data_IF_323035933682
#
_entry.id   IF_323035933682
#
_cell.length_a   1.000
_cell.length_b   1.000
_cell.length_c   1.000
_cell.angle_alpha   90.00
_cell.angle_beta   90.00
_cell.angle_gamma   90.00
#
_symmetry.space_group_name_H-M   'P 1'
#
loop_
_entity.id
_entity.type
_entity.pdbx_description
1 polymer ?
#
# COMPACT_ATOMS: atom_id res chain seq x y z
N UNK A 1 6.68 -12.71 -30.13
CA UNK A 1 7.01 -11.34 -29.71
C UNK A 1 7.61 -10.74 -30.77
N UNK A 2 7.60 -9.53 -31.19
CA UNK A 2 8.48 -8.59 -32.26
C UNK A 2 9.33 -7.87 -31.49
N UNK A 3 10.31 -8.14 -31.05
CA UNK A 3 11.18 -7.02 -30.22
C UNK A 3 11.73 -5.71 -30.93
N UNK A 4 11.35 -5.83 -32.62
CA UNK A 4 11.99 -4.40 -33.58
C UNK A 4 10.83 -3.44 -33.40
N UNK A 5 9.76 -3.81 -32.98
CA UNK A 5 8.57 -2.94 -32.17
C UNK A 5 8.74 -1.94 -31.43
N UNK A 6 9.47 -2.19 -30.61
CA UNK A 6 10.08 -1.54 -29.17
C UNK A 6 11.21 -0.38 -29.44
N UNK A 7 10.51 0.56 -30.32
CA UNK A 7 11.29 1.65 -30.69
C UNK A 7 11.25 2.97 -30.27
N UNK A 8 10.73 2.70 -28.81
CA UNK A 8 10.57 3.95 -27.48
C UNK A 8 10.90 2.83 -26.77
N UNK A 9 11.14 3.53 -25.47
CA UNK A 9 11.24 2.84 -24.15
C UNK A 9 9.37 3.11 -23.40
N UNK A 10 9.27 2.08 -22.73
CA UNK A 10 7.96 1.72 -22.36
C UNK A 10 7.59 2.61 -21.31
N UNK A 11 6.18 3.48 -22.15
CA UNK A 11 5.55 4.58 -20.88
C UNK A 11 4.50 3.90 -20.61
N UNK A 12 4.24 4.06 -19.15
CA UNK A 12 3.52 3.74 -18.20
C UNK A 12 1.99 5.30 -17.91
N UNK A 13 0.78 4.40 -17.73
CA UNK A 13 -0.33 5.17 -17.66
C UNK A 13 -0.85 5.21 -16.50
N UNK A 14 -1.79 6.21 -16.88
CA UNK A 14 -2.72 5.94 -15.20
C UNK A 14 -3.90 5.16 -15.62
N UNK A 15 -4.84 5.05 -14.38
CA UNK A 15 -5.87 4.68 -14.47
C UNK A 15 -6.17 2.78 -14.62
N UNK A 16 -7.11 2.64 -14.78
CA UNK A 16 -7.95 0.94 -14.91
C UNK A 16 -7.34 0.86 -16.55
N UNK A 17 -6.81 0.06 -17.02
CA UNK A 17 -6.71 -0.55 -18.72
C UNK A 17 -7.19 -1.51 -18.95
N UNK A 18 -7.81 -1.08 -20.32
CA UNK A 18 -8.58 -2.31 -21.17
C UNK A 18 -7.84 -3.11 -22.10
N UNK A 19 -8.14 -4.41 -22.36
CA UNK A 19 -7.50 -5.36 -23.46
C UNK A 19 -7.59 -4.67 -24.67
N UNK A 20 -5.70 -3.95 -24.96
CA UNK A 20 -5.90 -3.52 -26.38
C UNK A 20 -6.01 -1.74 -26.26
N UNK A 21 -5.76 -0.99 -25.65
CA UNK A 21 -5.82 -0.14 -25.63
C UNK A 21 -4.19 0.69 -25.66
N UNK A 22 -3.42 -0.39 -24.92
CA UNK A 22 -2.09 0.27 -25.34
C UNK A 22 -0.62 0.88 -24.83
N UNK A 23 -2.00 0.85 -23.09
CA UNK A 23 -1.40 1.30 -22.39
C UNK A 23 -1.90 0.45 -20.83
N UNK A 24 -0.34 0.46 -19.94
CA UNK A 24 -0.59 -0.15 -18.85
C UNK A 24 -0.01 0.50 -17.93
N UNK A 25 0.03 -0.18 -16.68
CA UNK A 25 0.50 0.85 -15.34
C UNK A 25 2.04 -0.35 -14.84
N UNK A 26 2.94 0.28 -14.06
CA UNK A 26 3.78 -1.37 -13.76
C UNK A 26 3.11 -2.81 -13.14
N UNK A 27 1.76 -2.26 -12.34
CA UNK A 27 1.60 -3.64 -11.93
C UNK A 27 1.50 -4.63 -13.45
N UNK A 28 0.80 -3.69 -14.45
CA UNK A 28 0.63 -4.69 -15.74
C UNK A 28 1.75 -5.00 -16.36
N UNK A 29 3.02 -4.80 -15.78
CA UNK A 29 4.02 -4.95 -16.37
C UNK A 29 5.10 -6.36 -15.37
N UNK A 30 4.75 -6.02 -14.53
CA UNK A 30 4.87 -7.44 -13.40
C UNK A 30 3.66 -8.42 -13.86
N UNK A 31 3.04 -8.66 -14.24
CA UNK A 31 1.94 -9.55 -14.34
C UNK A 31 2.32 -9.96 -15.65
N UNK A 32 2.76 -9.28 -16.65
CA UNK A 32 2.81 -9.79 -17.89
C UNK A 32 4.54 -10.91 -17.96
N UNK A 33 5.49 -10.35 -16.77
CA UNK A 33 6.66 -10.93 -16.98
C UNK A 33 6.61 -12.17 -16.11
N UNK A 34 5.28 -12.36 -14.94
CA UNK A 34 5.16 -13.12 -14.33
C UNK A 34 4.28 -14.69 -14.79
N UNK A 35 4.27 -14.00 -16.13
CA UNK A 35 3.59 -15.27 -16.77
C UNK A 35 1.95 -15.45 -16.64
N UNK A 36 1.51 -14.34 -16.11
CA UNK A 36 -0.05 -14.50 -15.21
C UNK A 36 -0.76 -14.90 -16.98
N UNK A 37 -1.86 -15.66 -16.71
CA UNK A 37 -3.09 -16.06 -17.90
C UNK A 37 -3.71 -14.53 -18.07
N UNK A 38 -3.94 -13.84 -17.11
CA UNK A 38 -4.64 -12.58 -17.40
C UNK A 38 -3.54 -11.41 -17.11
N UNK A 39 -3.38 -10.54 -18.02
CA UNK A 39 -3.13 -9.55 -17.49
C UNK A 39 -3.36 -8.78 -16.41
N UNK A 40 -3.55 -8.15 -15.60
CA UNK A 40 -4.23 -8.26 -14.13
C UNK A 40 -3.16 -6.95 -13.49
N UNK A 41 -3.91 -5.89 -12.71
CA UNK A 41 -3.25 -5.07 -11.45
C UNK A 41 -2.12 -5.84 -10.06
N UNK A 42 -2.92 -6.75 -10.26
CA UNK A 42 -2.96 -7.87 -8.91
C UNK A 42 -2.30 -8.91 -9.69
N UNK A 43 -0.42 -9.04 -9.74
CA UNK A 43 -0.12 -10.21 -10.13
C UNK A 43 -0.07 -11.34 -9.04
N UNK A 44 0.32 -12.65 -9.66
CA UNK A 44 0.20 -13.76 -9.06
C UNK A 44 1.04 -13.75 -7.94
N UNK A 45 2.12 -12.88 -8.52
CA UNK A 45 3.44 -13.06 -7.68
C UNK A 45 3.60 -12.06 -6.84
N UNK A 46 2.57 -11.42 -6.41
CA UNK A 46 2.85 -10.43 -5.40
C UNK A 46 1.57 -10.02 -4.43
N UNK A 47 1.74 -9.57 -3.41
CA UNK A 47 0.83 -9.76 -2.24
C UNK A 47 -0.39 -8.04 -2.45
N UNK A 48 -1.69 -8.64 -2.69
CA UNK A 48 -2.17 -7.26 -3.45
C UNK A 48 -2.61 -6.57 -2.53
N UNK A 49 -1.83 -6.32 -1.33
CA UNK A 49 -2.33 -4.81 -0.83
C UNK A 49 -0.72 -4.37 -1.31
N UNK A 50 0.13 -4.47 -2.11
CA UNK A 50 1.18 -4.09 -2.19
C UNK A 50 0.71 -3.76 -3.46
N UNK A 51 0.84 -4.35 -4.27
CA UNK A 51 0.66 -4.01 -5.84
C UNK A 51 -1.25 -2.67 -5.66
N UNK A 52 -2.05 -3.01 -4.99
CA UNK A 52 -2.80 -1.86 -4.77
C UNK A 52 -2.00 -0.15 -4.01
N UNK A 53 -0.97 -0.17 -3.38
CA UNK A 53 0.19 0.82 -3.12
C UNK A 53 0.66 1.17 -4.38
N UNK A 54 1.19 0.29 -4.90
CA UNK A 54 2.17 0.26 -6.35
C UNK A 54 1.18 0.97 -7.56
N UNK A 55 -0.18 0.57 -7.46
CA UNK A 55 -0.79 0.97 -8.34
C UNK A 55 -1.43 2.69 -8.20
N UNK A 56 -1.61 2.76 -6.87
CA UNK A 56 -1.85 4.30 -6.74
C UNK A 56 -0.96 4.74 -6.49
N UNK A 57 0.70 4.78 -6.35
CA UNK A 57 1.40 5.39 -6.87
C UNK A 57 1.83 5.45 -8.10
N UNK A 58 1.58 4.39 -8.86
CA UNK A 58 1.91 4.95 -10.72
C UNK A 58 0.49 6.20 -11.10
N UNK A 59 -0.32 5.89 -10.86
CA UNK A 59 -1.53 6.60 -10.89
C UNK A 59 -1.13 8.17 -10.60
N UNK A 60 -0.76 8.49 -9.29
CA UNK A 60 0.01 10.10 -8.79
C UNK A 60 0.93 10.22 -9.25
N UNK A 61 2.42 9.48 -10.17
CA UNK A 61 3.00 10.01 -10.74
C UNK A 61 2.91 10.25 -12.19
N UNK A 62 1.64 9.73 -13.12
CA UNK A 62 1.18 10.18 -14.54
C UNK A 62 1.15 11.43 -13.83
N UNK A 63 1.63 12.28 -15.31
CA UNK A 63 1.35 13.59 -15.96
C UNK A 63 -0.38 13.90 -16.34
N UNK A 64 -0.86 15.11 -16.30
CA UNK A 64 -2.07 15.71 -16.86
C UNK A 64 -2.36 14.59 -18.27
N UNK A 65 -1.26 14.77 -19.02
CA UNK A 65 -2.02 13.48 -20.36
C UNK A 65 -2.53 11.81 -20.15
N UNK A 66 -1.73 11.65 -18.98
CA UNK A 66 -2.05 10.51 -17.98
C UNK A 66 -1.40 9.66 -18.21
N UNK A 67 -0.11 9.91 -18.61
CA UNK A 67 0.95 9.25 -18.81
C UNK A 67 2.11 9.58 -18.31
N UNK A 68 2.97 8.48 -17.43
CA UNK A 68 4.08 8.85 -16.87
C UNK A 68 5.30 8.87 -17.49
N UNK A 69 6.01 10.30 -17.13
CA UNK A 69 7.40 10.71 -17.49
C UNK A 69 8.11 9.59 -17.80
N UNK A 70 9.61 9.28 -18.32
CA UNK A 70 10.55 8.05 -18.24
C UNK A 70 10.99 7.69 -16.57
N UNK A 71 11.30 8.67 -16.32
CA UNK A 71 11.78 8.90 -14.98
C UNK A 71 10.73 8.03 -13.73
N UNK A 72 9.50 8.66 -13.85
CA UNK A 72 8.80 8.09 -13.28
C UNK A 72 8.06 6.66 -13.80
N UNK A 73 8.05 6.62 -14.84
CA UNK A 73 8.06 4.92 -15.40
C UNK A 73 9.08 4.16 -14.52
N UNK A 74 10.30 4.28 -14.69
CA UNK A 74 11.53 3.88 -13.48
C UNK A 74 11.02 3.25 -12.35
N UNK A 75 10.47 4.54 -11.36
CA UNK A 75 10.00 4.66 -10.35
C UNK A 75 8.98 3.45 -9.92
N UNK A 76 8.06 3.77 -10.55
CA UNK A 76 6.80 2.73 -10.73
C UNK A 76 7.28 1.21 -10.92
N UNK A 77 7.87 0.93 -11.80
CA UNK A 77 8.61 -0.23 -11.77
C UNK A 77 9.08 -0.57 -11.07
N UNK A 78 10.50 0.12 -10.56
CA UNK A 78 11.50 -0.51 -9.53
C UNK A 78 10.13 -0.40 -8.23
N UNK A 79 9.48 0.26 -7.77
CA UNK A 79 8.23 -0.57 -6.38
C UNK A 79 7.54 -1.68 -6.80
N UNK A 80 7.18 -1.59 -8.24
CA UNK A 80 6.55 -2.84 -8.91
C UNK A 80 7.22 -3.95 -8.71
N UNK A 81 8.45 -4.33 -9.17
CA UNK A 81 9.69 -4.88 -9.02
C UNK A 81 9.87 -5.37 -7.77
N UNK A 82 9.48 -4.84 -6.79
CA UNK A 82 10.05 -4.85 -5.02
C UNK A 82 9.06 -5.63 -4.47
N UNK A 83 7.55 -5.64 -5.14
CA UNK A 83 6.38 -6.66 -4.88
C UNK A 83 6.60 -8.10 -5.62
N UNK A 84 7.49 -8.83 -6.03
CA UNK A 84 7.45 -9.78 -6.95
C UNK A 84 8.20 -10.53 -5.61
N UNK A 85 7.48 -11.93 -5.16
CA UNK A 85 7.69 -12.89 -3.69
C UNK A 85 6.52 -12.73 -3.09
N UNK A 86 6.25 -11.18 -2.88
CA UNK A 86 5.51 -10.92 -1.97
C UNK A 86 3.88 -11.82 -1.37
N UNK A 87 3.51 -12.62 -2.47
CA UNK A 87 2.37 -13.49 -2.37
C UNK A 87 2.53 -14.72 -1.50
N UNK A 88 1.33 -15.19 -1.06
CA UNK A 88 1.42 -16.31 -0.30
C UNK A 88 2.07 -16.51 0.93
N UNK A 89 2.33 -15.51 1.85
CA UNK A 89 2.43 -15.38 3.19
C UNK A 89 1.49 -15.72 3.96
N UNK A 90 2.37 -16.22 5.29
CA UNK A 90 1.35 -16.34 6.31
C UNK A 90 1.07 -15.38 6.73
N UNK A 91 -0.67 -16.17 7.58
CA UNK A 91 -1.86 -15.13 7.98
C UNK A 91 -0.62 -13.98 9.11
N UNK A 92 -0.04 -14.96 9.87
CA UNK A 92 0.51 -13.74 10.96
C UNK A 92 1.80 -12.82 10.36
N UNK A 93 2.39 -13.00 8.83
CA UNK A 93 2.61 -12.24 8.48
C UNK A 93 1.85 -10.66 8.23
N UNK A 94 0.71 -11.09 7.48
CA UNK A 94 -0.79 -9.96 7.49
C UNK A 94 -1.03 -9.29 8.82
N UNK A 95 -1.17 -9.73 9.76
CA UNK A 95 -1.76 -9.18 10.87
C UNK A 95 -0.31 -8.59 11.52
N UNK A 96 0.95 -8.77 11.29
CA UNK A 96 1.89 -8.17 11.75
C UNK A 96 2.08 -6.81 10.89
N UNK A 97 1.97 -7.24 9.26
CA UNK A 97 1.90 -5.87 8.61
C UNK A 97 1.02 -5.06 9.26
N UNK A 98 -0.24 -5.34 9.18
CA UNK A 98 -1.72 -4.54 9.69
C UNK A 98 -1.16 -3.83 10.49
N UNK A 99 -0.61 -4.44 11.87
CA UNK A 99 0.16 -3.35 13.13
C UNK A 99 0.83 -2.39 12.49
N UNK A 100 2.05 -2.83 11.52
CA UNK A 100 3.00 -1.89 11.08
C UNK A 100 2.28 -0.63 10.24
N UNK A 101 1.47 -0.85 9.39
CA UNK A 101 0.44 0.14 8.59
C UNK A 101 -0.31 1.20 9.57
N UNK A 102 -0.67 0.59 10.77
CA UNK A 102 -1.42 1.46 11.52
C UNK A 102 -0.48 2.24 12.69
N UNK A 103 0.49 1.54 12.69
CA UNK A 103 1.16 2.00 14.14
C UNK A 103 2.95 2.55 13.79
N UNK A 104 3.32 2.57 12.42
CA UNK A 104 4.65 2.43 12.52
C UNK A 104 4.81 4.25 12.16
N UNK A 105 5.74 4.73 12.87
CA UNK A 105 6.01 6.31 12.99
C UNK A 105 6.76 6.92 12.26
N UNK A 106 7.16 6.33 11.37
CA UNK A 106 7.58 6.74 9.99
C UNK A 106 6.62 6.90 8.62
N UNK A 107 5.53 5.99 8.65
CA UNK A 107 5.29 5.54 7.32
C UNK A 107 3.56 5.14 7.69
N UNK A 108 2.98 5.12 8.80
CA UNK A 108 2.22 4.67 9.01
C UNK A 108 0.54 5.48 9.82
N UNK A 109 -0.23 5.09 9.50
CA UNK A 109 -1.78 5.72 9.26
C UNK A 109 -1.70 6.51 10.91
N UNK A 110 -1.12 6.42 12.02
CA UNK A 110 -1.12 6.86 13.59
C UNK A 110 -0.78 8.05 12.88
N UNK A 111 -0.12 8.78 12.03
CA UNK A 111 0.81 10.25 11.85
C UNK A 111 0.36 11.02 11.33
N UNK A 112 -1.73 11.02 10.72
CA UNK A 112 -2.57 11.22 10.38
C UNK A 112 -3.77 11.62 11.46
N UNK A 113 -3.55 10.42 12.38
CA UNK A 113 -4.58 10.32 13.56
C UNK A 113 -4.85 11.59 14.48
N UNK A 114 -5.71 11.76 15.41
CA UNK A 114 -6.08 13.37 16.34
C UNK A 114 -5.13 12.04 17.64
N UNK A 115 -4.84 13.08 18.39
CA UNK A 115 -4.42 12.37 19.90
C UNK A 115 -5.11 11.88 20.40
N UNK A 116 -6.91 12.17 20.51
CA UNK A 116 -7.71 11.08 20.82
C UNK A 116 -8.01 9.66 20.08
N UNK A 117 -7.72 10.06 18.92
CA UNK A 117 -7.54 8.78 18.35
C UNK A 117 -6.40 7.64 18.27
N UNK A 118 -5.86 8.01 18.80
CA UNK A 118 -3.95 7.52 18.81
C UNK A 118 -4.08 5.91 19.63
N UNK A 119 -4.93 6.67 20.75
CA UNK A 119 -5.14 4.99 21.55
C UNK A 119 -6.29 4.04 20.60
N UNK A 120 -7.02 4.25 19.60
CA UNK A 120 -7.83 3.35 19.22
C UNK A 120 -6.88 2.68 18.03
N UNK A 121 -6.86 3.34 17.72
CA UNK A 121 -5.27 3.07 16.40
C UNK A 121 -4.58 2.10 17.23
N UNK A 122 -3.79 2.79 18.04
CA UNK A 122 -2.23 1.48 18.70
C UNK A 122 -2.99 -0.02 19.69
N UNK A 123 -4.40 -0.10 20.46
CA UNK A 123 -5.18 -0.91 20.62
C UNK A 123 -5.43 -2.17 19.54
N UNK A 124 -5.92 -1.56 18.44
CA UNK A 124 -6.30 -2.56 17.53
C UNK A 124 -4.64 -2.94 17.15
N UNK A 125 -3.74 -2.26 16.74
CA UNK A 125 -2.48 -2.36 16.06
C UNK A 125 -2.28 -3.91 17.49
N UNK A 126 -2.29 -3.64 18.59
CA UNK A 126 -1.53 -4.61 19.35
C UNK A 126 -2.25 -6.08 19.68
N UNK A 127 -3.74 -6.00 19.10
CA UNK A 127 -4.01 -7.27 18.94
C UNK A 127 -3.30 -7.98 17.41
N UNK A 128 -3.70 -7.16 16.59
CA UNK A 128 -2.85 -7.69 15.73
C UNK A 128 -1.28 -8.31 15.84
N UNK A 129 -0.37 -7.60 15.98
CA UNK A 129 0.72 -7.78 17.10
C UNK A 129 0.80 -9.42 17.79
N UNK A 130 -0.36 -9.11 19.21
CA UNK A 130 -1.03 -10.53 19.55
C UNK A 130 -0.86 -11.93 18.26
N UNK A 131 -1.83 -11.67 17.47
CA UNK A 131 -1.64 -12.75 16.74
C UNK A 131 -0.60 -13.20 15.57
N UNK A 132 0.01 -12.26 15.09
CA UNK A 132 1.54 -12.40 14.56
C UNK A 132 2.33 -13.46 15.59
N UNK A 133 2.47 -12.68 16.87
CA UNK A 133 2.82 -13.78 17.95
C UNK A 133 2.48 -15.24 18.14
N UNK A 134 1.43 -15.11 17.71
CA UNK A 134 0.82 -16.74 17.65
C UNK A 134 -0.25 -16.76 18.79
N UNK A 135 -0.87 -15.73 19.39
CA UNK A 135 -1.77 -15.28 20.66
C UNK A 135 -2.80 -14.28 19.61
N UNK A 136 -3.96 -16.12 19.80
CA UNK A 136 -5.03 -15.49 19.42
C UNK A 136 -6.13 -14.33 20.32
N UNK A 137 -6.10 -13.10 20.75
CA UNK A 137 -7.18 -12.46 21.18
C UNK A 137 -8.71 -13.33 21.22
N UNK A 138 -9.48 -12.86 22.65
CA UNK A 138 -10.78 -13.23 22.27
C UNK A 138 -11.31 -12.27 21.00
N UNK A 139 -12.42 -12.84 20.30
CA UNK A 139 -13.43 -12.37 19.64
C UNK A 139 -14.02 -11.09 20.25
N UNK A 140 -15.06 -11.08 21.84
CA UNK A 140 -15.15 -9.76 22.09
C UNK A 140 -13.88 -8.61 22.59
N UNK A 141 -12.57 -9.11 22.74
CA UNK A 141 -11.62 -8.11 22.17
C UNK A 141 -11.40 -7.40 20.92
N UNK A 142 -11.64 -8.21 20.39
CA UNK A 142 -11.78 -7.59 18.77
C UNK A 142 -13.12 -6.43 18.79
N UNK A 143 -14.01 -7.07 19.03
CA UNK A 143 -15.47 -5.92 18.74
C UNK A 143 -15.23 -4.77 19.76
N UNK A 144 -14.65 -4.87 21.26
CA UNK A 144 -14.98 -4.26 21.95
C UNK A 144 -13.67 -2.74 20.99
N UNK A 145 -12.73 -3.46 20.65
CA UNK A 145 -11.57 -2.37 19.78
C UNK A 145 -12.21 -1.85 18.79
N UNK A 146 -13.35 -2.44 17.81
CA UNK A 146 -14.11 -1.77 16.70
C UNK A 146 -15.23 -0.83 17.28
N UNK A 147 -15.79 -0.70 18.54
CA UNK A 147 -16.92 -0.38 19.00
C UNK A 147 -16.11 1.09 19.58
N UNK A 148 -14.86 1.11 20.02
CA UNK A 148 -14.51 2.23 20.68
C UNK A 148 -13.63 2.78 19.14
N UNK A 149 -12.91 1.98 18.65
CA UNK A 149 -12.77 3.16 17.04
C UNK A 149 -14.08 3.63 16.34
N UNK A 150 -15.08 2.30 16.22
CA UNK A 150 -16.40 3.17 15.52
C UNK A 150 -17.04 4.25 16.08
N UNK A 151 -16.99 4.48 17.50
CA UNK A 151 -17.52 5.52 18.41
C UNK A 151 -16.60 7.09 18.25
N UNK A 152 -15.29 6.89 18.00
CA UNK A 152 -14.20 8.22 17.90
C UNK A 152 -14.38 8.18 16.28
N UNK A 153 -14.73 7.64 15.67
CA UNK A 153 -15.05 7.80 14.20
C UNK A 153 -16.15 8.53 14.07
N UNK A 154 -17.49 8.25 14.56
CA UNK A 154 -18.81 9.08 14.45
C UNK A 154 -18.90 10.48 15.62
N UNK A 155 -17.89 10.29 16.29
CA UNK A 155 -17.62 11.67 16.97
C UNK A 155 -16.91 12.75 15.95
N UNK A 156 -16.02 11.78 15.21
CA UNK A 156 -15.45 12.64 14.25
C UNK A 156 -16.04 13.64 12.80
N UNK A 157 -15.05 14.65 12.45
CA UNK A 157 -16.05 15.47 11.86
C UNK A 157 -15.11 15.79 10.87
N UNK A 158 -15.23 15.10 9.39
CA UNK A 158 -14.36 14.35 8.32
C UNK A 158 -13.95 16.10 7.78
N UNK A 159 -14.72 16.38 7.96
CA UNK A 159 -13.99 17.57 7.14
C UNK A 159 -12.79 18.92 7.81
N UNK A 160 -12.30 18.16 8.71
CA UNK A 160 -11.70 18.96 9.67
C UNK A 160 -10.16 18.37 9.59
N UNK A 161 -10.80 16.70 9.47
CA UNK A 161 -9.10 16.06 8.78
C UNK A 161 -9.53 14.27 8.14
N UNK A 162 -9.57 14.95 6.82
CA UNK A 162 -10.14 13.80 6.50
C UNK A 162 -8.87 12.53 6.24
N UNK A 163 -7.44 13.16 6.25
CA UNK A 163 -6.57 11.47 6.26
C UNK A 163 -6.60 11.01 7.72
N UNK A 164 -7.07 11.49 8.71
CA UNK A 164 -7.40 10.94 10.05
C UNK A 164 -8.71 10.24 10.29
N UNK A 165 -9.85 10.71 9.33
CA UNK A 165 -10.66 9.67 9.29
C UNK A 165 -10.69 8.67 8.52
N UNK A 166 -9.98 8.56 7.33
CA UNK A 166 -9.44 7.04 6.72
C UNK A 166 -8.76 6.36 7.56
N UNK A 167 -7.35 6.78 8.13
CA UNK A 167 -6.78 6.09 9.67
C UNK A 167 -7.50 5.20 10.25
N UNK A 168 -8.66 6.03 10.82
CA UNK A 168 -9.66 5.23 11.56
C UNK A 168 -10.53 4.27 11.15
N UNK A 169 -10.66 4.39 9.71
CA UNK A 169 -11.14 3.68 8.90
C UNK A 169 -10.86 2.34 8.76
N UNK A 170 -9.25 2.45 8.20
CA UNK A 170 -8.16 1.50 7.99
C UNK A 170 -8.31 0.13 9.30
N UNK A 171 -8.19 1.08 10.80
CA UNK A 171 -8.08 0.28 11.77
C UNK A 171 -9.03 -0.33 12.05
N UNK A 172 -10.87 0.52 12.05
CA UNK A 172 -11.45 -0.70 12.59
C UNK A 172 -12.05 -1.71 11.69
N UNK A 173 -11.81 -1.73 10.09
CA UNK A 173 -11.95 -2.66 9.05
C UNK A 173 -10.87 -3.81 9.07
N UNK A 174 -9.39 -3.42 9.94
CA UNK A 174 -8.64 -4.30 10.46
C UNK A 174 -8.71 -5.22 11.14
N UNK A 175 -10.17 -5.00 12.14
CA UNK A 175 -10.38 -6.23 13.18
C UNK A 175 -11.11 -7.03 13.13
N UNK A 176 -11.92 -7.28 10.97
CA UNK A 176 -12.50 -8.15 11.25
C UNK A 176 -11.64 -9.10 10.07
N UNK A 177 -10.35 -8.93 10.05
CA UNK A 177 -9.46 -9.95 9.57
C UNK A 177 -9.34 -11.37 10.62
N UNK A 178 -9.93 -11.49 11.27
CA UNK A 178 -9.97 -12.19 12.44
C UNK A 178 -10.60 -13.12 11.84
N UNK A 179 -12.17 -13.16 11.21
CA UNK A 179 -13.63 -13.68 11.08
C UNK A 179 -13.19 -14.31 9.74
N UNK A 180 -12.08 -14.51 9.48
CA UNK A 180 -12.03 -15.42 7.83
C UNK A 180 -12.35 -14.96 6.34
N UNK A 181 -12.98 -13.94 6.39
CA UNK A 181 -13.49 -13.36 4.99
C UNK A 181 -11.94 -12.49 4.38
N UNK A 182 -10.96 -13.06 4.87
CA UNK A 182 -9.54 -12.19 4.71
C UNK A 182 -9.13 -11.54 3.73
N UNK A 183 -9.63 -11.87 2.06
CA UNK A 183 -9.29 -11.13 1.12
C UNK A 183 -10.11 -9.67 0.86
N UNK A 184 -11.04 -9.93 0.97
CA UNK A 184 -11.99 -8.67 0.68
C UNK A 184 -11.96 -7.49 2.07
N UNK A 185 -11.40 -7.82 3.54
CA UNK A 185 -11.16 -7.27 4.59
C UNK A 185 -9.70 -6.32 4.30
N UNK A 186 -8.76 -7.56 4.00
CA UNK A 186 -7.66 -6.71 3.70
C UNK A 186 -7.63 -5.66 2.61
N UNK A 187 -8.62 -5.96 1.40
CA UNK A 187 -8.11 -4.71 0.52
C UNK A 187 -9.61 -3.74 0.65
N UNK A 188 -10.62 -3.79 1.56
CA UNK A 188 -10.83 -2.97 2.26
C UNK A 188 -9.86 -1.79 3.59
N UNK A 189 -9.44 -2.31 3.95
CA UNK A 189 -8.40 -2.09 4.96
C UNK A 189 -7.28 -1.30 3.77
N UNK A 190 -6.80 -1.96 3.34
CA UNK A 190 -5.39 -0.83 2.07
C UNK A 190 -6.14 0.22 1.51
N UNK A 191 -7.59 0.11 0.80
CA UNK A 191 -8.30 0.98 0.21
C UNK A 191 -8.37 2.15 1.37
N UNK A 192 -8.75 1.98 2.34
CA UNK A 192 -8.91 3.01 3.36
C UNK A 192 -7.37 3.75 3.77
N UNK A 193 -6.43 2.80 4.24
CA UNK A 193 -5.37 3.21 3.85
C UNK A 193 -4.42 4.35 3.05
N UNK A 194 -4.49 3.67 1.83
CA UNK A 194 -4.39 4.60 0.50
C UNK A 194 -5.11 6.13 0.54
N UNK A 195 -6.17 5.62 0.74
CA UNK A 195 -6.75 7.34 0.75
C UNK A 195 -6.21 8.75 2.14
N UNK A 196 -6.15 7.82 3.19
CA UNK A 196 -5.24 8.31 4.60
C UNK A 196 -4.16 8.52 3.49
N UNK A 197 -3.16 8.37 3.21
CA UNK A 197 -2.15 8.82 2.80
C UNK A 197 -2.10 9.81 1.76
N UNK A 198 -2.97 9.58 0.59
CA UNK A 198 -2.67 10.92 -0.32
C UNK A 198 -3.81 11.62 0.02
N UNK A 199 -4.36 11.71 1.30
CA UNK A 199 -4.96 12.87 1.78
C UNK A 199 -4.14 13.77 2.76
N UNK A 200 -2.67 12.76 3.40
CA UNK A 200 -2.09 12.97 4.19
C UNK A 200 -0.75 13.54 4.14
N UNK A 201 -0.21 13.04 3.22
CA UNK A 201 0.72 13.63 2.17
C UNK A 201 1.11 14.67 1.27
N UNK A 202 -0.40 14.87 1.13
CA UNK A 202 -1.03 15.70 -0.34
C UNK A 202 -1.04 14.86 -1.34
N UNK A 203 -2.01 15.39 -2.61
CA UNK A 203 -2.06 15.01 -3.67
C UNK A 203 -0.63 15.33 -4.70
N UNK A 204 -0.05 16.79 -4.26
CA UNK A 204 0.95 17.57 -4.88
C UNK A 204 2.11 16.84 -4.52
N UNK A 205 2.16 15.68 -3.34
CA UNK A 205 3.45 14.86 -3.08
C UNK A 205 3.84 13.74 -3.97
N UNK A 206 3.65 13.04 -5.46
CA UNK A 206 4.04 11.91 -5.34
C UNK A 206 5.33 11.35 -4.91
N UNK A 207 6.37 12.08 -4.96
CA UNK A 207 7.35 11.34 -4.22
C UNK A 207 7.39 10.97 -3.04
N UNK A 208 6.26 11.63 -2.52
CA UNK A 208 6.16 11.62 -0.97
C UNK A 208 5.58 9.52 -0.63
N UNK A 209 4.46 9.63 -1.81
CA UNK A 209 3.40 8.35 -1.76
C UNK A 209 4.66 7.54 -2.29
N UNK A 210 5.53 7.50 -2.93
CA UNK A 210 6.35 6.60 -3.50
C UNK A 210 7.25 6.24 -2.33
N UNK A 211 7.42 6.96 -1.67
CA UNK A 211 8.46 6.70 -0.15
C UNK A 211 7.33 5.46 0.68
N UNK A 212 6.54 6.40 0.79
CA UNK A 212 5.27 5.72 1.71
C UNK A 212 5.08 4.23 1.21
N UNK A 213 4.99 4.59 0.09
CA UNK A 213 4.57 2.47 -1.48
C UNK A 213 6.09 1.69 -0.82
N UNK A 214 7.42 2.62 -0.67
CA UNK A 214 8.37 1.61 -0.79
C UNK A 214 8.51 1.40 0.85
N UNK A 215 8.19 1.81 1.56
CA UNK A 215 8.05 1.48 3.00
C UNK A 215 7.17 0.64 3.58
N UNK A 216 5.88 0.36 2.87
CA UNK A 216 4.76 -0.33 3.06
C UNK A 216 5.40 -1.88 2.41
N UNK A 217 6.42 -1.75 1.19
CA UNK A 217 6.73 -3.14 0.84
C UNK A 217 7.84 -3.63 1.63
N UNK A 218 8.85 -2.69 1.77
CA UNK A 218 9.74 -2.94 2.91
C UNK A 218 9.45 -3.61 3.80
N UNK A 219 8.94 -2.97 5.09
CA UNK A 219 7.91 -3.60 5.54
C UNK A 219 7.30 -5.34 5.83
N UNK A 220 6.54 -5.24 4.56
CA UNK A 220 6.06 -6.79 4.62
C UNK A 220 7.65 -7.69 4.56
N UNK A 221 8.29 -7.19 3.45
CA UNK A 221 9.27 -8.01 3.04
C UNK A 221 10.30 -8.47 4.24
N UNK A 222 10.47 -7.67 5.30
CA UNK A 222 11.53 -7.69 6.41
C UNK A 222 10.43 -8.57 7.40
N UNK A 223 9.23 -8.70 7.40
CA UNK A 223 8.09 -8.98 8.17
C UNK A 223 8.02 -10.94 7.85
N UNK A 224 7.95 -10.83 6.85
CA UNK A 224 7.95 -12.29 5.81
C UNK A 224 9.40 -12.81 5.54
N UNK A 225 10.22 -12.22 6.44
CA UNK A 225 12.05 -12.60 6.21
C UNK A 225 12.60 -13.03 4.62
N UNK A 226 11.86 -12.51 3.53
CA UNK A 226 12.27 -12.60 2.21
C UNK A 226 13.34 -11.17 2.07
N UNK A 227 13.93 -11.46 1.11
CA UNK A 227 15.48 -10.87 0.86
C UNK A 227 14.66 -9.03 0.19
N UNK A 228 15.73 -7.60 0.95
CA UNK A 228 15.46 -6.68 1.11
C UNK A 228 15.85 -6.48 -0.68
N UNK A 229 15.11 -5.57 -1.47
CA UNK A 229 15.38 -5.35 -2.57
C UNK A 229 17.14 -4.36 -2.37
N UNK A 230 17.91 -5.02 -2.94
CA UNK A 230 18.99 -3.95 -3.06
C UNK A 230 18.65 -2.33 -3.54
N UNK A 231 18.56 -1.51 -2.62
CA UNK A 231 18.61 -0.21 -2.90
C UNK A 231 19.48 -0.18 -4.67
N UNK A 232 18.77 0.87 -5.76
CA UNK A 232 19.18 1.01 -6.42
C UNK A 232 19.91 2.35 -5.87
N UNK A 233 21.43 2.27 -6.33
CA UNK A 233 22.41 3.41 -5.75
C UNK A 233 22.05 4.73 -6.60
N UNK A 234 21.00 5.71 -5.65
CA UNK A 234 20.38 6.87 -6.09
C UNK A 234 21.66 7.77 -7.13
N UNK A 235 20.89 8.01 -7.98
CA UNK A 235 21.75 9.37 -8.67
C UNK A 235 22.01 10.70 -7.84
N UNK A 236 23.07 9.79 -6.99
CA UNK A 236 24.02 11.33 -6.54
C UNK A 236 24.21 12.44 -7.34
N UNK A 237 22.85 13.14 -7.97
CA UNK A 237 22.54 14.52 -9.04
C UNK A 237 21.84 15.10 -8.32
N UNK A 238 22.31 15.64 -6.80
CA UNK A 238 21.46 17.18 -6.60
C UNK A 238 22.22 17.54 -5.60
N UNK A 239 23.62 17.49 -4.78
CA UNK A 239 24.31 18.00 -3.44
C UNK A 239 25.36 17.83 -4.01
N UNK A 240 25.43 18.54 -5.48
CA UNK A 240 27.12 19.31 -5.95
C UNK A 240 26.94 19.96 -6.93
N UNK A 241 26.13 21.35 -6.62
CA UNK A 241 26.42 22.42 -7.81
C UNK A 241 25.18 23.62 -7.09
N UNK A 242 25.73 24.75 -6.69
CA UNK A 242 25.79 26.04 -6.02
C UNK A 242 25.40 25.83 -4.74
#
# INVERSE_FOLDING_TARGET
MDLDRITNPLRLAKGPHQPGSGAGCAMNVISYINGDSKITDYPACSARPLAAFVQSCNDLLAGPGGYLTPENSIIALDLGWQTVGTAGVSRRVVHAWAAELLTSPTWGLVRYARITTIKAIADIAELHRRVARGTMPSLARWHTAYDIAMGEANAFVPASNPAGFYALQAAHQSTELVEGRRQATLDAVTGSALRAHMLGTGIDSPIGYAHVTSEAIQSWRRLAGLPLPKRAGRHQLARTSA
#
